data_IF_674234547227
#
_entry.id   IF_674234547227
#
_cell.length_a   1.000
_cell.length_b   1.000
_cell.length_c   1.000
_cell.angle_alpha   90.00
_cell.angle_beta   90.00
_cell.angle_gamma   90.00
#
_symmetry.space_group_name_H-M   'P 1'
#
loop_
_entity.id
_entity.type
_entity.pdbx_description
1 polymer ?
#
# COMPACT_ATOMS: atom_id res chain seq x y z
N UNK A 1 27.88 7.61 17.13
CA UNK A 1 27.73 7.41 15.18
C UNK A 1 26.13 7.40 14.86
N UNK A 2 25.61 8.03 14.04
CA UNK A 2 24.30 8.32 14.19
C UNK A 2 24.04 7.18 13.14
N UNK A 3 23.16 6.57 13.14
CA UNK A 3 22.52 5.53 12.59
C UNK A 3 21.58 5.99 11.06
N UNK A 4 22.43 6.31 9.96
CA UNK A 4 21.73 6.46 8.37
C UNK A 4 20.48 5.00 8.28
N UNK A 5 19.40 5.06 9.37
CA UNK A 5 18.73 3.61 8.57
C UNK A 5 17.82 4.57 7.50
N UNK A 6 17.56 4.12 6.15
CA UNK A 6 16.81 4.93 5.30
C UNK A 6 15.02 4.72 6.00
N UNK A 7 14.58 6.14 6.37
CA UNK A 7 13.10 5.84 6.55
C UNK A 7 12.43 5.94 5.55
N UNK A 8 11.69 4.13 5.71
CA UNK A 8 10.77 4.13 3.97
C UNK A 8 9.50 4.92 4.44
N UNK A 9 9.54 6.08 4.03
CA UNK A 9 8.38 7.32 3.75
C UNK A 9 7.35 6.75 2.46
N UNK A 10 6.33 6.04 3.17
CA UNK A 10 4.43 5.88 2.02
C UNK A 10 4.22 7.30 1.35
N UNK A 11 4.45 7.58 0.14
CA UNK A 11 4.27 9.34 -0.47
C UNK A 11 2.66 8.98 -0.57
N UNK A 12 1.84 9.31 0.16
CA UNK A 12 0.55 9.92 0.05
C UNK A 12 -0.15 10.83 -0.54
N UNK A 13 -0.24 10.12 -1.70
CA UNK A 13 -1.01 10.57 -2.60
C UNK A 13 -2.09 9.44 -4.26
N UNK A 14 -2.46 10.57 -5.28
CA UNK A 14 -3.57 9.39 -6.00
C UNK A 14 -2.75 8.36 -6.57
N UNK A 15 -2.87 7.12 -6.88
CA UNK A 15 -2.29 6.26 -7.16
C UNK A 15 -3.66 5.11 -8.96
N UNK A 16 -3.16 4.36 -9.64
CA UNK A 16 -3.44 3.94 -10.15
C UNK A 16 -3.06 2.31 -9.66
N UNK A 17 -4.40 1.38 -9.74
CA UNK A 17 -4.10 -0.02 -9.48
C UNK A 17 -2.90 -0.48 -9.72
N UNK A 18 -1.92 -0.41 -10.73
CA UNK A 18 -0.79 -0.67 -11.29
C UNK A 18 0.61 -0.25 -9.82
N UNK A 19 0.26 0.79 -10.12
CA UNK A 19 1.30 1.52 -9.08
C UNK A 19 0.90 1.08 -7.84
N UNK A 20 -0.13 0.72 -7.14
CA UNK A 20 -0.58 0.58 -5.81
C UNK A 20 -0.08 -1.12 -5.68
N UNK A 21 -0.13 -2.15 -6.60
CA UNK A 21 0.20 -3.25 -7.12
C UNK A 21 1.70 -3.26 -6.63
N UNK A 22 2.48 -2.38 -7.36
CA UNK A 22 3.91 -2.63 -7.37
C UNK A 22 4.14 -2.15 -6.33
N UNK A 23 3.72 -1.10 -5.49
CA UNK A 23 4.08 -1.02 -4.03
C UNK A 23 3.88 -1.78 -3.12
N UNK A 24 3.01 -2.57 -3.39
CA UNK A 24 2.72 -3.74 -2.27
C UNK A 24 3.37 -5.23 -2.64
N UNK A 25 4.25 -5.17 -3.93
CA UNK A 25 5.03 -6.21 -4.16
C UNK A 25 4.40 -7.47 -4.99
N UNK A 26 3.37 -6.99 -5.65
CA UNK A 26 2.23 -7.84 -5.69
C UNK A 26 1.48 -7.83 -7.41
N UNK A 27 1.54 -8.32 -8.37
CA UNK A 27 1.03 -8.64 -9.51
C UNK A 27 -0.44 -7.82 -9.33
N UNK A 28 -1.21 -7.07 -10.57
CA UNK A 28 -2.33 -6.48 -10.79
C UNK A 28 -3.52 -7.64 -10.19
N UNK A 29 -3.67 -8.59 -10.23
CA UNK A 29 -4.59 -9.56 -10.35
C UNK A 29 -4.56 -9.98 -8.80
N UNK A 30 -3.47 -9.77 -8.43
CA UNK A 30 -3.61 -10.15 -6.74
C UNK A 30 -4.22 -9.18 -5.82
N UNK A 31 -3.43 -7.79 -6.31
CA UNK A 31 -3.99 -6.89 -5.58
C UNK A 31 -5.58 -6.35 -5.41
N UNK A 32 -6.61 -6.72 -7.29
CA UNK A 32 -7.38 -6.71 -7.32
C UNK A 32 -8.50 -7.77 -6.28
N UNK A 33 -7.92 -8.59 -5.97
CA UNK A 33 -8.35 -10.11 -5.56
C UNK A 33 -8.58 -9.24 -3.91
N UNK A 34 -7.36 -8.80 -3.25
CA UNK A 34 -6.98 -7.78 -1.92
C UNK A 34 -8.33 -6.86 -1.88
N UNK A 35 -8.68 -5.67 -2.88
CA UNK A 35 -9.54 -4.94 -2.56
C UNK A 35 -11.03 -5.57 -2.64
N UNK A 36 -11.28 -6.67 -3.38
CA UNK A 36 -12.46 -6.70 -3.30
C UNK A 36 -13.94 -6.81 -2.38
N UNK A 37 -12.87 -7.54 -1.23
CA UNK A 37 -13.91 -7.35 -0.21
C UNK A 37 -14.27 -6.06 0.71
N UNK A 38 -13.55 -4.84 -0.14
CA UNK A 38 -13.19 -3.75 0.58
C UNK A 38 -13.73 -2.66 -0.46
N UNK A 39 -14.27 -3.10 -1.63
CA UNK A 39 -14.91 -2.23 -2.22
C UNK A 39 -16.14 -0.81 -1.92
N UNK A 40 -17.01 -2.01 -1.72
CA UNK A 40 -18.16 -1.09 -1.08
C UNK A 40 -17.70 0.24 -0.38
N UNK A 41 -16.18 0.02 0.60
CA UNK A 41 -15.92 1.36 1.40
C UNK A 41 -14.94 2.40 1.06
N UNK A 42 -13.91 1.50 -0.55
CA UNK A 42 -12.94 2.78 -1.11
C UNK A 42 -13.86 3.16 -2.42
N UNK A 43 -14.94 2.52 -2.58
CA UNK A 43 -16.21 3.48 -3.70
C UNK A 43 -15.37 3.13 -5.19
N UNK A 44 -16.14 4.11 -6.19
CA UNK A 44 -15.81 3.97 -7.20
C UNK A 44 -14.39 4.56 -7.69
N UNK A 45 -13.87 4.32 -8.76
CA UNK A 45 -12.71 4.82 -9.20
C UNK A 45 -13.30 6.19 -10.32
N UNK A 46 -12.32 7.04 -9.63
CA UNK A 46 -12.17 8.35 -10.87
C UNK A 46 -11.15 8.21 -11.89
N UNK A 47 -12.05 7.57 -13.10
CA UNK A 47 -11.45 7.20 -14.15
C UNK A 47 -10.66 5.51 -13.72
N UNK A 48 -9.28 5.90 -14.18
CA UNK A 48 -7.94 4.83 -13.79
C UNK A 48 -7.72 5.15 -12.21
N UNK A 49 -7.84 5.71 -11.43
CA UNK A 49 -7.49 6.34 -10.44
C UNK A 49 -7.92 6.20 -9.17
N UNK A 50 -7.35 5.70 -8.15
CA UNK A 50 -7.80 5.90 -6.76
C UNK A 50 -7.72 7.39 -6.26
N UNK A 51 -8.31 7.81 -5.42
CA UNK A 51 -8.13 9.10 -5.11
C UNK A 51 -7.39 8.79 -3.67
N UNK A 52 -6.88 10.54 -2.96
CA UNK A 52 -6.03 10.46 -1.75
C UNK A 52 -6.97 9.56 -0.63
N UNK A 53 -7.99 9.98 -0.71
CA UNK A 53 -9.11 9.37 0.17
C UNK A 53 -9.19 7.88 -0.08
N UNK A 54 -9.30 7.84 -1.16
CA UNK A 54 -9.53 6.28 -1.57
C UNK A 54 -7.65 5.14 -0.95
N UNK A 55 -6.93 5.73 -1.48
CA UNK A 55 -5.67 5.58 -1.34
C UNK A 55 -5.67 5.34 0.57
N UNK A 56 -5.97 6.07 1.28
CA UNK A 56 -6.17 6.27 2.83
C UNK A 56 -7.01 4.89 3.24
N UNK A 57 -7.68 4.57 2.61
CA UNK A 57 -8.65 3.43 2.96
C UNK A 57 -7.93 2.62 2.64
N UNK A 58 -7.63 1.83 1.28
CA UNK A 58 -6.55 1.25 0.89
C UNK A 58 -5.70 0.85 2.53
N UNK A 59 -4.89 1.47 2.40
CA UNK A 59 -3.97 1.35 3.34
C UNK A 59 -3.79 0.92 4.90
N UNK A 60 -5.21 1.69 5.50
CA UNK A 60 -5.78 1.87 6.87
C UNK A 60 -6.74 -0.19 6.71
N UNK A 61 -6.78 -0.52 5.54
CA UNK A 61 -7.43 -1.98 5.39
C UNK A 61 -6.00 -3.12 5.15
N UNK A 62 -5.34 -3.08 4.14
CA UNK A 62 -4.62 -3.89 3.60
C UNK A 62 -2.96 -3.35 4.80
N UNK A 63 -2.84 -2.47 5.02
CA UNK A 63 -1.36 -2.39 5.92
C UNK A 63 -0.38 -1.05 4.96
N UNK A 64 0.49 -0.61 5.73
CA UNK A 64 1.64 0.15 4.80
C UNK A 64 2.51 -0.90 3.88
N UNK A 65 2.45 -0.35 2.73
CA UNK A 65 3.37 -1.35 1.99
C UNK A 65 4.81 -0.93 2.11
N UNK A 66 5.79 -1.97 2.84
CA UNK A 66 7.16 -2.32 3.07
C UNK A 66 7.64 -3.29 3.40
N UNK A 67 8.75 -3.62 3.58
CA UNK A 67 9.56 -4.45 3.82
C UNK A 67 9.62 -4.66 5.94
N UNK A 68 9.18 -5.42 5.96
CA UNK A 68 9.88 -5.71 7.47
C UNK A 68 11.10 -6.37 7.67
N UNK A 69 12.01 -5.69 8.46
CA UNK A 69 13.18 -5.93 9.00
C UNK A 69 12.80 -7.06 10.25
N UNK A 70 12.70 -8.09 10.22
CA UNK A 70 12.89 -8.87 11.52
C UNK A 70 14.61 -8.83 11.85
N UNK A 71 14.74 -7.70 13.33
CA UNK A 71 15.86 -7.70 13.70
C UNK A 71 15.86 -8.97 15.19
N UNK A 72 16.59 -9.90 14.56
CA UNK A 72 16.49 -11.22 15.48
C UNK A 72 17.08 -10.92 16.34
N UNK A 73 17.03 -10.74 17.47
CA UNK A 73 17.65 -10.46 19.01
C UNK A 73 18.09 -12.23 19.51
N UNK A 74 18.89 -12.50 19.17
CA UNK A 74 19.71 -13.56 19.17
C UNK A 74 18.90 -13.86 21.01
N UNK A 75 18.47 -14.61 21.35
CA UNK A 75 18.56 -15.56 22.33
C UNK A 75 19.81 -15.95 23.16
#
# INVERSE_FOLDING_TARGET
>A
MSTNNPKVIFELRAYNTAQLAKLYKVNYRTFNRWLKPHLPLIGERVGHMYTVNQVLIIINRLGLPGDLEFRDSNI
#
